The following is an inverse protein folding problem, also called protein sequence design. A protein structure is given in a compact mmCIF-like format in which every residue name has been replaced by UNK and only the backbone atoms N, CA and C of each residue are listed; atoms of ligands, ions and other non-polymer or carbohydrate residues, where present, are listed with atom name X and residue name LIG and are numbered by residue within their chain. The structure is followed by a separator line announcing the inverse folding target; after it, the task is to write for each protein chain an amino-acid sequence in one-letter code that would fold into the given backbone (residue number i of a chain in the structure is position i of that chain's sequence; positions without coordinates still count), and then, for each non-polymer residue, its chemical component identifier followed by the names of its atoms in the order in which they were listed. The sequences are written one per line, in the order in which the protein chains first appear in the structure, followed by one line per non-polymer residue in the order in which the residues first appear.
data_IF_657833992121
#
_entry.id   IF_657833992121
#
_cell.length_a   1.000
_cell.length_b   1.000
_cell.length_c   1.000
_cell.angle_alpha   90.00
_cell.angle_beta   90.00
_cell.angle_gamma   90.00
#
_symmetry.space_group_name_H-M   'P 1'
#
loop_
_entity.id
_entity.type
_entity.pdbx_description
1 polymer ?
#
# COMPACT_ATOMS: atom_id res chain seq x y z
N UNK A 1 -24.30 4.33 0.83
CA UNK A 1 -23.35 4.96 1.61
C UNK A 1 -22.15 4.85 1.08
N UNK A 2 -20.84 5.79 1.35
CA UNK A 2 -19.65 5.52 0.96
C UNK A 2 -19.02 4.26 0.66
N UNK A 3 -18.62 3.80 -0.26
CA UNK A 3 -17.63 2.54 0.27
C UNK A 3 -16.28 2.89 1.37
N UNK A 4 -16.22 3.70 1.41
CA UNK A 4 -15.29 4.95 2.75
C UNK A 4 -15.78 4.73 3.60
N UNK A 5 -17.28 4.04 3.93
CA UNK A 5 -17.68 4.01 5.45
C UNK A 5 -17.58 2.81 5.81
N UNK A 6 -17.66 2.37 7.65
CA UNK A 6 -17.54 0.90 7.60
C UNK A 6 -18.75 0.46 6.97
N UNK A 7 -18.27 -1.29 6.90
CA UNK A 7 -19.81 -2.00 6.32
C UNK A 7 -19.38 -3.14 7.19
N UNK A 8 -20.57 -4.14 7.07
CA UNK A 8 -20.91 -5.17 7.80
C UNK A 8 -19.40 -6.50 7.45
N UNK A 9 -19.02 -6.44 6.04
CA UNK A 9 -18.09 -6.88 5.61
C UNK A 9 -16.27 -5.60 6.12
N UNK A 10 -16.67 -5.23 6.51
CA UNK A 10 -15.29 -4.27 7.07
C UNK A 10 -15.98 -3.32 8.27
N UNK A 11 -16.33 -3.92 8.92
CA UNK A 11 -16.96 -2.80 10.11
C UNK A 11 -15.95 -1.59 10.80
N UNK A 12 -14.72 -1.63 10.63
CA UNK A 12 -14.07 -0.50 11.13
C UNK A 12 -13.23 -0.19 9.55
N UNK A 13 -13.49 0.16 8.23
CA UNK A 13 -13.18 0.43 7.42
C UNK A 13 -11.41 0.05 7.05
N UNK A 14 -11.15 -1.34 7.42
CA UNK A 14 -9.73 -1.23 7.76
C UNK A 14 -8.96 -0.91 5.93
N UNK A 15 -9.78 -1.36 4.77
CA UNK A 15 -10.02 -1.04 3.18
C UNK A 15 -10.62 0.32 2.89
N UNK A 16 -10.63 1.27 3.75
CA UNK A 16 -10.40 2.69 3.90
C UNK A 16 -9.75 3.53 2.83
N UNK A 17 -10.80 4.00 1.84
CA UNK A 17 -9.49 4.93 1.18
C UNK A 17 -8.46 6.29 1.86
N UNK A 18 -7.18 6.02 0.98
CA UNK A 18 -6.37 6.80 2.05
C UNK A 18 -5.19 6.41 1.66
N UNK A 19 -4.74 7.54 0.97
CA UNK A 19 -3.02 6.98 0.17
C UNK A 19 -2.29 6.36 1.77
N UNK A 20 -1.42 5.41 1.18
CA UNK A 20 -0.46 5.19 2.59
C UNK A 20 0.14 6.51 3.20
N UNK A 21 -0.10 7.47 2.22
CA UNK A 21 0.24 8.66 2.65
C UNK A 21 -1.09 9.73 3.37
N UNK A 22 -0.88 10.26 4.22
CA UNK A 22 -2.05 10.86 5.12
C UNK A 22 -2.76 12.49 4.28
N UNK A 23 -3.53 12.24 3.12
CA UNK A 23 -3.23 12.97 2.16
C UNK A 23 -4.88 12.66 1.51
N UNK A 24 -6.00 13.87 1.60
CA UNK A 24 -7.02 13.17 1.02
C UNK A 24 -6.70 13.63 -0.92
N UNK A 25 -7.32 12.44 -1.87
CA UNK A 25 -7.15 12.66 -3.05
C UNK A 25 -7.07 14.40 -3.88
N UNK A 26 -6.29 14.31 -4.66
CA UNK A 26 -6.24 15.48 -5.09
C UNK A 26 -7.87 15.34 -6.31
N UNK A 27 -9.08 16.24 -5.80
CA UNK A 27 -9.92 16.00 -6.38
C UNK A 27 -9.78 16.79 -8.10
N UNK A 28 -9.53 16.06 -8.84
CA UNK A 28 -9.96 16.84 -10.32
C UNK A 28 -10.75 17.12 -10.96
N UNK A 29 -11.79 17.78 -11.14
CA UNK A 29 -13.37 17.90 -11.68
C UNK A 29 -12.84 17.74 -13.25
N UNK A 30 -12.99 16.87 -13.47
CA UNK A 30 -12.96 15.90 -15.19
C UNK A 30 -14.50 16.37 -15.11
N UNK A 31 -15.06 16.58 -16.51
CA UNK A 31 -15.86 16.41 -17.08
C UNK A 31 -16.42 14.92 -17.16
N UNK A 32 -15.27 13.99 -17.38
CA UNK A 32 -15.66 13.12 -17.70
C UNK A 32 -15.75 11.98 -17.04
N UNK A 33 -14.87 12.30 -15.40
CA UNK A 33 -14.78 11.00 -14.49
C UNK A 33 -15.39 11.74 -12.69
N UNK A 34 -16.42 10.80 -12.09
CA UNK A 34 -16.06 11.68 -10.59
C UNK A 34 -15.63 10.49 -9.88
N UNK A 35 -14.61 10.45 -9.09
CA UNK A 35 -13.98 9.73 -8.31
C UNK A 35 -14.85 8.73 -7.28
N UNK A 36 -15.83 9.56 -6.62
CA UNK A 36 -16.91 9.03 -5.35
C UNK A 36 -17.84 8.99 -6.60
N UNK A 37 -18.22 8.95 -7.03
CA UNK A 37 -19.63 8.17 -7.73
C UNK A 37 -19.07 6.91 -8.59
N UNK A 38 -17.78 6.85 -9.43
CA UNK A 38 -17.06 5.73 -9.81
C UNK A 38 -16.90 4.51 -8.77
N UNK A 39 -16.07 4.84 -7.28
CA UNK A 39 -16.09 4.44 -6.18
C UNK A 39 -17.18 3.99 -5.73
N UNK A 40 -18.55 4.28 -5.49
CA UNK A 40 -19.00 4.41 -4.82
C UNK A 40 -20.45 3.55 -5.54
N UNK A 41 -20.36 3.38 -6.46
CA UNK A 41 -21.48 3.19 -8.00
C UNK A 41 -20.51 2.23 -8.77
N UNK A 42 -19.45 2.22 -9.71
CA UNK A 42 -18.92 1.24 -10.52
C UNK A 42 -18.25 0.16 -9.88
N UNK A 43 -17.37 0.39 -8.79
CA UNK A 43 -16.76 -0.36 -7.98
C UNK A 43 -17.41 -1.44 -7.61
N UNK A 44 -18.38 -0.82 -6.14
CA UNK A 44 -19.57 -1.70 -5.80
C UNK A 44 -20.58 -2.39 -6.58
N UNK A 45 -20.22 -1.83 -7.78
CA UNK A 45 -21.35 -3.18 -8.51
C UNK A 45 -20.33 -4.34 -8.92
N UNK A 46 -19.05 -4.14 -9.58
CA UNK A 46 -18.16 -5.39 -9.45
C UNK A 46 -18.46 -5.94 -8.33
N UNK A 47 -17.80 -5.92 -7.06
CA UNK A 47 -17.50 -6.27 -5.59
C UNK A 47 -18.75 -7.23 -5.63
N UNK A 48 -20.53 -6.53 -5.84
CA UNK A 48 -21.43 -7.65 -5.78
C UNK A 48 -22.17 -8.04 -6.62
N UNK A 49 -21.39 -8.06 -8.05
CA UNK A 49 -21.20 -9.00 -8.80
C UNK A 49 -22.40 -8.89 -10.38
N UNK A 50 -23.01 -7.48 -9.69
CA UNK A 50 -23.88 -7.14 -10.90
C UNK A 50 -23.49 -5.99 -11.78
N UNK A 51 -22.33 -5.51 -11.79
CA UNK A 51 -21.54 -4.55 -12.74
C UNK A 51 -21.96 -4.89 -13.74
N UNK A 52 -22.13 -5.82 -14.72
CA UNK A 52 -22.12 -6.69 -16.28
C UNK A 52 -23.38 -6.29 -16.65
N UNK A 53 -24.51 -6.27 -15.81
CA UNK A 53 -25.61 -6.14 -16.08
C UNK A 53 -26.52 -4.92 -15.48
N UNK A 54 -26.18 -4.59 -14.80
CA UNK A 54 -26.42 -3.16 -13.89
C UNK A 54 -26.05 -2.02 -14.12
N UNK A 55 -24.80 -1.90 -14.56
CA UNK A 55 -24.11 -0.64 -14.62
C UNK A 55 -24.38 0.29 -16.18
N UNK A 56 -25.26 1.23 -16.02
CA UNK A 56 -25.73 1.88 -17.68
C UNK A 56 -24.53 2.22 -17.95
N UNK A 57 -24.57 2.28 -20.09
CA UNK A 57 -23.59 2.94 -20.98
C UNK A 57 -23.40 4.50 -20.75
N UNK A 58 -23.31 4.92 -19.38
CA UNK A 58 -23.00 6.14 -19.34
C UNK A 58 -21.59 6.93 -19.78
N UNK A 59 -21.33 7.95 -19.95
CA UNK A 59 -20.01 8.67 -20.22
C UNK A 59 -19.06 8.38 -19.66
N UNK A 60 -18.93 7.87 -17.99
CA UNK A 60 -18.02 7.55 -16.96
C UNK A 60 -17.80 6.22 -17.37
N UNK A 61 -18.47 5.55 -17.43
CA UNK A 61 -18.24 3.71 -17.97
C UNK A 61 -18.11 3.65 -19.85
N UNK A 62 -18.78 4.28 -20.27
CA UNK A 62 -18.41 4.15 -21.51
C UNK A 62 -16.84 4.55 -22.39
N UNK A 63 -16.41 5.18 -21.31
CA UNK A 63 -14.82 5.79 -21.82
C UNK A 63 -14.20 4.71 -20.99
N UNK A 64 -14.60 3.79 -19.90
CA UNK A 64 -13.39 2.86 -19.43
C UNK A 64 -11.81 3.60 -18.65
N UNK A 65 -12.45 5.18 -18.18
CA UNK A 65 -11.06 5.54 -17.44
C UNK A 65 -11.50 5.13 -15.77
N UNK A 66 -10.11 4.74 -15.40
CA UNK A 66 -10.07 4.05 -14.05
C UNK A 66 -9.20 4.72 -13.04
N UNK A 67 -9.60 5.73 -12.24
CA UNK A 67 -9.05 6.64 -10.90
C UNK A 67 -8.14 5.99 -10.84
N UNK A 68 -7.12 6.56 -10.16
CA UNK A 68 -5.46 6.63 -9.49
C UNK A 68 -6.05 5.62 -8.44
N UNK A 69 -5.14 4.62 -8.04
CA UNK A 69 -5.27 3.96 -6.78
C UNK A 69 -6.51 3.03 -6.58
N UNK A 70 -7.16 2.77 -7.12
CA UNK A 70 -8.67 2.59 -6.40
C UNK A 70 -8.48 0.91 -6.49
N UNK A 71 -7.35 0.40 -6.79
CA UNK A 71 -6.73 -1.05 -6.04
C UNK A 71 -6.90 -0.97 -4.62
N UNK A 72 -7.05 -0.13 -3.90
CA UNK A 72 -6.71 -0.09 -2.04
C UNK A 72 -7.79 -0.42 -1.86
N UNK A 73 -9.24 -0.56 -2.99
CA UNK A 73 -10.32 -0.94 -2.57
C UNK A 73 -10.44 -2.52 -2.32
N UNK A 74 -9.56 -3.18 -3.13
CA UNK A 74 -9.61 -4.77 -3.58
C UNK A 74 -9.22 -5.40 -2.02
N UNK A 75 -10.09 -6.17 -1.93
CA UNK A 75 -9.80 -7.15 -0.87
C UNK A 75 -9.63 -8.50 -1.41
N UNK A 76 -8.17 -8.65 -1.14
CA UNK A 76 -7.04 -10.04 -1.11
C UNK A 76 -7.24 -10.69 0.23
N UNK A 77 -7.63 -10.31 1.20
CA UNK A 77 -7.11 -11.22 2.74
C UNK A 77 -7.99 -12.40 2.38
N UNK A 78 -8.75 -13.16 1.70
CA UNK A 78 -9.70 -14.42 1.79
C UNK A 78 -8.41 -15.39 0.67
N UNK A 79 -8.25 -14.79 -0.03
CA UNK A 79 -7.25 -15.77 -1.29
C UNK A 79 -6.18 -16.46 -1.18
N UNK A 80 -5.27 -16.26 0.09
CA UNK A 80 -4.86 -17.26 0.99
C UNK A 80 -5.43 -17.97 2.46
N UNK A 81 -5.18 -18.73 2.80
CA UNK A 81 -4.99 -19.36 4.41
C UNK A 81 -3.89 -19.03 5.35
N UNK A 82 -3.00 -18.10 4.85
CA UNK A 82 -1.77 -18.10 5.78
C UNK A 82 -1.60 -16.60 5.40
N UNK A 83 -0.74 -16.00 6.19
CA UNK A 83 -0.22 -14.35 6.38
C UNK A 83 0.84 -14.36 7.35
N UNK A 84 1.53 -13.59 6.81
CA UNK A 84 3.31 -13.35 7.95
C UNK A 84 2.91 -12.57 9.38
N UNK A 85 3.08 -12.63 9.99
CA UNK A 85 3.49 -12.45 10.96
C UNK A 85 4.66 -12.27 11.57
N UNK A 86 4.39 -10.81 12.66
CA UNK A 86 6.03 -10.06 12.38
C UNK A 86 6.72 -10.44 14.32
N UNK A 87 7.86 -10.80 14.07
CA UNK A 87 8.59 -10.85 15.53
C UNK A 87 9.42 -9.86 15.82
N UNK A 88 9.19 -8.80 16.34
CA UNK A 88 9.96 -7.46 16.39
C UNK A 88 10.98 -7.20 17.22
N UNK A 89 11.15 -8.77 17.89
CA UNK A 89 12.53 -8.79 18.93
C UNK A 89 13.86 -9.63 17.86
N UNK A 90 12.84 -10.02 16.89
CA UNK A 90 14.58 -10.21 16.19
C UNK A 90 14.72 -9.63 14.82
N UNK A 91 13.70 -8.37 14.49
CA UNK A 91 14.00 -7.44 13.37
C UNK A 91 15.05 -6.40 13.72
N UNK A 92 16.05 -6.37 12.23
CA UNK A 92 17.05 -5.46 12.32
C UNK A 92 16.99 -4.44 12.03
N UNK A 93 15.73 -4.01 11.16
CA UNK A 93 15.11 -3.29 10.66
C UNK A 93 15.85 -2.97 9.02
N UNK A 94 16.15 -3.81 8.70
CA UNK A 94 16.77 -4.12 6.96
C UNK A 94 15.71 -3.45 5.70
N UNK A 95 14.76 -3.44 6.36
CA UNK A 95 13.23 -3.12 5.29
C UNK A 95 13.66 -4.07 3.71
N UNK A 96 14.17 -5.11 3.89
CA UNK A 96 14.09 -6.82 2.48
C UNK A 96 13.06 -7.18 2.64
N UNK A 97 12.00 -7.36 3.54
CA UNK A 97 10.57 -8.01 3.60
C UNK A 97 9.61 -7.09 3.33
N UNK A 98 9.87 -5.61 3.31
CA UNK A 98 9.56 -4.41 2.49
C UNK A 98 9.31 -4.37 1.28
N UNK A 99 10.47 -4.37 1.04
CA UNK A 99 11.02 -4.21 -0.66
C UNK A 99 10.48 -5.37 -1.56
N UNK A 100 10.65 -6.38 -1.22
CA UNK A 100 10.33 -7.69 -2.06
C UNK A 100 8.63 -7.89 -1.55
N UNK A 101 8.06 -7.44 -1.09
CA UNK A 101 6.65 -7.57 -1.23
C UNK A 101 6.18 -7.25 -2.90
N UNK A 102 5.23 -7.55 -3.30
CA UNK A 102 5.00 -7.24 -4.85
C UNK A 102 3.34 -6.19 -4.34
N UNK A 103 3.12 -6.51 -3.49
CA UNK A 103 1.94 -6.27 -3.67
C UNK A 103 1.24 -4.96 -2.45
N UNK A 104 2.72 -4.03 -1.92
CA UNK A 104 2.54 -3.02 -0.89
C UNK A 104 1.96 -3.89 0.85
N UNK A 105 1.73 -4.68 0.60
CA UNK A 105 0.87 -5.45 1.60
C UNK A 105 2.28 -5.49 3.05
N UNK A 106 3.27 -5.21 2.80
CA UNK A 106 4.57 -5.13 4.03
C UNK A 106 4.71 -3.53 4.25
N UNK A 107 4.89 -3.25 5.01
CA UNK A 107 4.87 -1.75 5.62
C UNK A 107 5.85 -1.26 6.68
N UNK A 108 6.63 -0.48 6.54
CA UNK A 108 7.75 -0.13 7.39
C UNK A 108 7.06 1.40 8.32
N UNK A 109 7.74 1.46 9.46
CA UNK A 109 7.60 2.74 9.57
C UNK A 109 8.16 3.01 11.18
N UNK A 110 8.87 4.60 11.18
CA UNK A 110 9.68 4.59 12.27
C UNK A 110 9.56 6.00 12.96
N UNK A 111 9.04 5.80 14.41
CA UNK A 111 8.96 7.33 15.09
C UNK A 111 9.48 7.50 15.91
N UNK A 112 9.84 8.23 16.46
CA UNK A 112 10.63 8.65 18.16
C UNK A 112 10.09 7.88 19.23
N UNK A 113 10.36 7.97 20.00
CA UNK A 113 9.87 7.04 21.09
C UNK A 113 9.03 7.75 21.80
N UNK A 114 9.16 8.93 22.13
CA UNK A 114 8.22 9.69 22.56
C UNK A 114 6.95 9.97 22.00
N UNK A 115 6.68 9.96 20.56
CA UNK A 115 6.05 9.93 19.86
C UNK A 115 4.84 8.73 19.72
N UNK A 116 5.71 7.55 19.35
CA UNK A 116 5.10 6.20 20.24
C UNK A 116 4.63 6.33 21.14
N UNK A 117 4.73 7.16 22.09
CA UNK A 117 4.29 6.61 23.65
C UNK A 117 2.90 7.45 23.41
N UNK A 118 3.30 8.74 22.99
CA UNK A 118 2.04 9.62 22.70
C UNK A 118 0.76 8.72 21.93
N UNK A 119 1.11 8.40 20.96
CA UNK A 119 0.31 7.60 19.67
C UNK A 119 -0.41 6.35 20.63
N UNK A 120 0.23 5.71 21.72
CA UNK A 120 -0.11 4.46 22.59
C UNK A 120 -1.42 4.94 23.43
N UNK A 121 -0.71 5.98 23.84
CA UNK A 121 -1.88 6.73 25.14
C UNK A 121 -3.19 7.01 24.38
N UNK A 122 -3.55 7.05 23.39
CA UNK A 122 -4.54 7.46 22.60
C UNK A 122 -5.54 5.61 22.36
N UNK A 123 -4.99 4.43 22.54
CA UNK A 123 -5.30 3.64 22.16
C UNK A 123 -6.33 3.06 23.65
N UNK A 124 -7.46 3.28 23.56
CA UNK A 124 -8.61 3.15 25.26
C UNK A 124 -8.53 1.85 25.56
N UNK A 125 -8.35 0.63 24.54
CA UNK A 125 -8.13 -0.35 25.24
C UNK A 125 -6.71 -1.30 25.42
N UNK A 126 -6.87 -1.70 27.20
CA UNK A 126 -5.34 -2.17 27.02
C UNK A 126 -4.94 -3.50 26.71
N UNK A 127 -5.36 -4.34 25.92
CA UNK A 127 -4.46 -5.29 25.33
C UNK A 127 -4.64 -4.77 23.28
N UNK A 128 -5.34 -3.91 22.79
CA UNK A 128 -4.99 -3.52 22.18
C UNK A 128 -3.82 -2.47 22.12
N UNK A 129 -3.28 -2.04 23.07
CA UNK A 129 -2.55 -1.42 23.37
C UNK A 129 -1.25 -2.02 23.50
N UNK A 130 -1.13 -2.72 24.33
CA UNK A 130 -0.33 -4.05 24.62
C UNK A 130 0.01 -4.71 23.28
N UNK A 131 -0.95 -5.25 23.06
CA UNK A 131 -0.57 -5.74 21.31
C UNK A 131 0.32 -4.79 20.35
N UNK A 132 0.11 -3.54 20.02
CA UNK A 132 0.43 -2.83 19.48
C UNK A 132 1.85 -2.25 19.52
N UNK A 133 1.85 -1.98 21.17
CA UNK A 133 3.39 -1.79 21.83
C UNK A 133 4.60 -2.80 21.43
N UNK A 134 4.10 -4.26 21.34
CA UNK A 134 4.77 -5.24 21.13
C UNK A 134 5.74 -4.96 19.61
N UNK A 135 5.05 -4.50 18.95
CA UNK A 135 5.24 -4.17 17.50
C UNK A 135 6.08 -3.56 17.18
N UNK A 136 6.93 -2.98 17.86
CA UNK A 136 7.43 -1.52 18.12
C UNK A 136 9.23 -2.05 18.39
N UNK A 137 10.35 -2.38 18.06
CA UNK A 137 11.52 -2.59 18.15
C UNK A 137 12.77 -1.60 18.47
N UNK A 138 13.84 -1.91 18.63
CA UNK A 138 14.87 -1.00 19.02
C UNK A 138 15.75 -1.57 18.10
N UNK A 139 16.05 -1.34 17.38
CA UNK A 139 17.10 -1.49 15.91
C UNK A 139 18.39 -0.67 16.26
N UNK A 140 19.36 -1.54 16.04
CA UNK A 140 20.81 -1.13 15.88
C UNK A 140 20.81 0.49 14.69
N UNK A 141 19.58 0.23 14.29
CA UNK A 141 19.93 1.75 13.00
C UNK A 141 19.36 2.75 13.72
N UNK A 142 17.89 2.59 14.04
CA UNK A 142 16.73 3.70 14.32
C UNK A 142 16.83 3.77 15.65
N UNK A 143 17.10 3.36 16.67
CA UNK A 143 16.92 3.77 17.81
C UNK A 143 19.17 3.99 18.40
N UNK A 144 19.81 2.53 18.34
CA UNK A 144 21.21 3.08 19.21
C UNK A 144 21.68 3.68 18.52
N UNK A 145 21.73 4.13 17.32
CA UNK A 145 22.75 4.84 16.43
C UNK A 145 22.32 6.49 16.81
N UNK A 146 21.02 6.82 16.82
CA UNK A 146 20.64 8.12 17.09
C UNK A 146 20.84 8.32 18.34
N UNK A 147 20.72 7.50 19.26
CA UNK A 147 21.73 7.55 20.63
C UNK A 147 22.65 7.59 21.17
N UNK A 148 23.06 7.11 20.26
CA UNK A 148 25.28 7.49 20.33
C UNK A 148 25.39 8.80 20.31
N UNK A 149 24.75 9.64 19.15
CA UNK A 149 24.68 10.67 18.97
C UNK A 149 24.22 12.06 19.64
N UNK A 150 23.70 11.76 20.98
CA UNK A 150 22.13 12.24 22.16
C UNK A 150 21.18 12.98 21.48
N UNK A 151 21.19 11.64 20.98
CA UNK A 151 19.11 12.52 19.56
C UNK A 151 18.46 11.06 20.14
N UNK A 152 17.24 11.40 20.37
CA UNK A 152 16.20 10.71 20.80
C UNK A 152 16.42 9.23 19.78
N UNK A 153 15.99 7.86 19.87
CA UNK A 153 16.09 6.93 19.82
C UNK A 153 14.86 6.99 18.99
N UNK A 154 14.64 6.16 17.87
CA UNK A 154 13.58 5.64 17.00
C UNK A 154 12.94 4.44 17.38
N UNK A 155 11.97 3.99 17.18
CA UNK A 155 11.11 2.73 17.24
C UNK A 155 10.76 2.73 16.09
N UNK A 156 11.03 1.30 15.76
CA UNK A 156 10.75 0.35 14.01
C UNK A 156 9.45 -0.59 14.36
N UNK A 157 8.89 -0.59 13.18
CA UNK A 157 7.37 -1.54 13.30
C UNK A 157 7.75 -2.27 11.90
N UNK A 158 7.30 -3.02 11.60
CA UNK A 158 6.70 -4.01 10.40
C UNK A 158 4.94 -4.01 10.47
N UNK A 159 4.54 -2.99 9.06
CA UNK A 159 3.41 -3.74 9.76
C UNK A 159 2.68 -4.06 8.04
N UNK A 160 1.56 -5.15 8.20
CA UNK A 160 1.32 -6.36 7.52
C UNK A 160 -0.72 -5.88 6.87
N UNK A 161 -0.89 -5.16 5.95
CA UNK A 161 -1.94 -5.05 5.16
C UNK A 161 -2.72 -6.49 5.09
N UNK A 162 -3.72 -6.86 5.30
CA UNK A 162 -4.01 -8.40 5.53
C UNK A 162 -4.91 -8.00 4.26
N UNK A 163 -5.79 -7.23 3.42
CA UNK A 163 -6.49 -6.47 1.96
C UNK A 163 -5.38 -6.87 1.37
N UNK A 164 -3.90 -6.38 1.14
CA UNK A 164 -3.40 -6.56 0.46
C UNK A 164 -2.60 -8.15 0.53
N UNK A 165 -2.27 -8.61 1.26
CA UNK A 165 -1.42 -10.06 1.34
C UNK A 165 -1.83 -10.90 1.17
N UNK A 166 -1.17 -11.40 -0.27
CA UNK A 166 -1.55 -12.71 -1.25
C UNK A 166 -0.70 -14.33 -0.44
N UNK A 167 -0.50 -13.76 0.81
CA UNK A 167 0.30 -14.96 1.58
C UNK A 167 1.37 -15.75 0.88
N UNK A 168 2.04 -14.88 -0.09
CA UNK A 168 3.08 -15.93 -0.78
C UNK A 168 4.21 -15.68 -0.04
N UNK A 169 4.93 -15.34 1.12
CA UNK A 169 5.72 -15.89 1.91
C UNK A 169 7.06 -15.20 1.20
N UNK A 170 7.15 -14.44 0.16
CA UNK A 170 8.66 -13.58 -0.15
C UNK A 170 9.02 -12.47 0.78
N UNK A 171 8.53 -12.08 1.40
CA UNK A 171 9.13 -11.41 2.78
C UNK A 171 9.29 -12.01 3.77
N UNK A 172 8.75 -13.18 4.22
CA UNK A 172 9.41 -14.34 5.08
C UNK A 172 11.08 -15.00 4.70
N UNK A 173 10.61 -15.51 3.29
CA UNK A 173 12.38 -16.05 2.73
C UNK A 173 13.14 -15.27 2.87
N UNK A 174 12.98 -14.29 2.01
CA UNK A 174 14.22 -12.93 2.74
C UNK A 174 14.31 -12.47 3.72
N UNK A 175 13.92 -12.99 4.73
CA UNK A 175 14.09 -12.26 5.91
C UNK A 175 15.03 -13.27 6.86
N UNK A 176 16.69 -12.52 6.32
CA UNK A 176 17.98 -13.90 7.40
C UNK A 176 17.77 -13.61 9.16
N UNK A 177 16.96 -12.74 9.50
CA UNK A 177 16.78 -12.92 10.67
C UNK A 177 15.58 -13.19 12.04
N UNK A 178 14.91 -14.40 10.57
CA UNK A 178 13.00 -15.37 11.13
C UNK A 178 12.83 -13.90 11.77
N UNK A 179 12.73 -12.69 11.56
CA UNK A 179 11.82 -11.64 12.11
C UNK A 179 10.22 -11.40 11.24
N UNK A 180 9.94 -12.51 10.45
CA UNK A 180 8.78 -13.09 9.87
C UNK A 180 8.43 -14.48 9.86
N UNK A 181 7.45 -14.67 10.19
CA UNK A 181 6.44 -16.30 9.70
C UNK A 181 5.38 -16.40 9.32
N UNK A 182 5.34 -17.09 8.38
CA UNK A 182 3.71 -17.53 8.01
C UNK A 182 3.02 -18.51 9.01
N UNK A 183 1.67 -17.88 9.07
CA UNK A 183 0.95 -18.74 10.23
C UNK A 183 -0.19 -18.39 9.54
N UNK A 184 -1.32 -19.35 9.88
CA UNK A 184 -2.79 -19.83 9.80
C UNK A 184 -3.27 -18.55 9.96
N UNK A 185 -4.51 -18.42 8.93
CA UNK A 185 -5.37 -16.73 9.12
C UNK A 185 -6.52 -17.35 10.47
N UNK A 186 -6.34 -17.30 11.77
CA UNK A 186 -7.42 -17.30 12.77
C UNK A 186 -7.96 -16.43 12.58
N UNK A 187 -9.39 -15.96 13.83
CA UNK A 187 -10.27 -14.97 13.86
C UNK A 187 -9.64 -14.21 14.38
N UNK A 188 -8.44 -14.90 15.33
CA UNK A 188 -7.71 -13.56 16.37
C UNK A 188 -6.30 -13.03 15.31
N UNK A 189 -5.87 -14.16 14.72
CA UNK A 189 -4.78 -13.14 13.70
C UNK A 189 -5.44 -12.38 12.74
N UNK A 190 -6.26 -12.28 12.24
CA UNK A 190 -6.82 -11.32 11.23
C UNK A 190 -7.56 -10.29 12.16
N UNK A 191 -7.86 -10.40 13.05
CA UNK A 191 -8.65 -9.39 14.14
C UNK A 191 -7.59 -8.39 14.43
N UNK A 192 -6.47 -8.65 14.69
CA UNK A 192 -4.71 -8.43 15.51
C UNK A 192 -4.22 -7.09 13.91
N UNK A 193 -4.28 -8.35 12.92
CA UNK A 193 -3.51 -7.96 11.85
C UNK A 193 -4.36 -6.42 11.29
N UNK A 194 -5.57 -6.86 11.34
CA UNK A 194 -6.69 -5.45 10.83
C UNK A 194 -6.47 -4.52 11.73
N UNK A 195 -6.38 -4.87 12.95
CA UNK A 195 -6.39 -3.71 13.87
C UNK A 195 -4.71 -3.04 14.26
N UNK A 196 -3.86 -3.89 13.85
CA UNK A 196 -2.86 -3.00 13.43
C UNK A 196 -2.34 -2.18 12.57
N UNK A 197 -2.91 -2.41 11.27
CA UNK A 197 -2.54 -1.97 10.09
C UNK A 197 -3.60 -0.32 10.38
N UNK A 198 -5.04 -0.59 10.66
CA UNK A 198 -5.44 0.48 10.91
C UNK A 198 -4.98 1.77 12.26
N UNK A 199 -4.45 0.93 13.11
CA UNK A 199 -3.68 1.63 13.94
C UNK A 199 -2.09 2.76 13.19
N UNK A 200 -1.82 1.78 12.59
CA UNK A 200 -0.40 2.26 11.46
C UNK A 200 -0.73 3.14 10.54
N UNK A 201 -1.99 3.54 9.99
CA UNK A 201 -2.67 4.45 9.31
C UNK A 201 -2.81 5.60 10.28
N UNK A 202 -3.36 5.35 11.76
CA UNK A 202 -3.21 6.47 12.39
C UNK A 202 -2.16 7.30 13.37
N UNK A 203 -1.10 6.62 12.94
CA UNK A 203 0.31 7.06 13.76
C UNK A 203 0.88 7.64 13.40
N UNK A 204 0.62 8.55 12.40
CA UNK A 204 0.94 9.55 11.25
C UNK A 204 2.52 9.13 10.60
N UNK A 205 3.25 9.91 9.67
CA UNK A 205 4.15 9.47 9.16
C UNK A 205 5.05 8.93 9.87
N UNK A 206 6.06 8.58 9.36
CA UNK A 206 7.56 7.97 10.06
C UNK A 206 8.23 9.18 10.03
N UNK A 207 9.02 9.67 11.09
CA UNK A 207 9.61 11.07 11.40
C UNK A 207 11.12 10.87 10.50
N UNK A 208 11.42 11.49 9.89
CA UNK A 208 11.81 11.48 8.70
C UNK A 208 13.73 12.09 9.00
N UNK A 209 13.77 12.10 10.59
CA UNK A 209 14.85 12.09 11.17
C UNK A 209 15.92 11.03 11.30
N UNK A 210 15.37 9.98 11.32
CA UNK A 210 15.64 8.72 10.94
C UNK A 210 15.73 7.69 9.78
N UNK A 211 15.08 8.42 8.55
CA UNK A 211 15.12 7.76 7.27
C UNK A 211 16.72 8.58 6.63
N UNK A 212 17.56 7.78 5.98
CA UNK A 212 19.20 8.21 5.26
C UNK A 212 18.39 7.80 3.51
N UNK A 213 18.47 9.57 3.29
CA UNK A 213 18.42 9.42 1.54
C UNK A 213 19.45 8.94 0.84
N UNK A 214 20.72 8.02 1.44
CA UNK A 214 21.74 7.59 0.53
C UNK A 214 21.21 6.07 0.71
N UNK A 215 20.22 5.74 1.46
CA UNK A 215 19.96 4.41 1.40
C UNK A 215 18.52 4.33 0.45
N UNK A 216 18.98 3.45 -0.30
CA UNK A 216 17.68 3.38 -1.24
C UNK A 216 16.49 2.41 -0.23
N UNK A 217 16.85 1.29 0.20
CA UNK A 217 15.66 0.60 1.00
C UNK A 217 14.57 2.11 2.26
N UNK A 218 15.33 2.59 2.72
CA UNK A 218 14.63 3.75 3.44
C UNK A 218 13.61 4.86 2.86
N UNK A 219 14.06 4.88 1.48
CA UNK A 219 12.77 5.64 0.64
C UNK A 219 11.59 4.75 1.29
N UNK A 220 11.18 3.40 1.19
CA UNK A 220 9.91 3.09 1.92
C UNK A 220 9.73 3.44 2.95
N UNK A 221 10.76 4.14 3.93
CA UNK A 221 9.84 5.05 5.00
C UNK A 221 9.09 5.93 5.00
N UNK A 222 8.87 6.45 3.67
CA UNK A 222 8.41 7.88 3.37
C UNK A 222 7.37 7.37 2.59
N UNK A 223 5.96 8.11 3.19
CA UNK A 223 5.05 7.84 3.01
C UNK A 223 4.42 7.80 0.76
N UNK A 224 4.81 8.74 0.70
CA UNK A 224 5.37 9.80 -0.59
C UNK A 224 5.68 9.24 -1.43
N UNK A 225 6.46 7.66 -1.47
CA UNK A 225 7.24 7.01 -2.23
C UNK A 225 5.90 5.44 -2.50
N UNK A 226 5.31 5.17 -1.47
CA UNK A 226 3.84 4.39 -1.99
C UNK A 226 3.05 4.73 -3.01
N UNK A 227 3.59 4.66 -4.37
CA UNK A 227 3.00 4.92 -5.34
C UNK A 227 1.87 4.29 -6.24
N UNK A 228 2.59 2.90 -5.60
CA UNK A 228 1.53 1.73 -5.93
C UNK A 228 0.88 1.18 -4.49
N UNK A 229 -0.15 0.84 -4.27
CA UNK A 229 -1.12 0.84 -3.46
C UNK A 229 -0.95 -0.77 -3.12
N UNK A 230 -1.16 -1.56 -3.99
CA UNK A 230 -1.05 -2.80 -3.79
C UNK A 230 -2.47 -3.20 -4.15
N UNK A 231 -2.71 -4.39 -4.23
CA UNK A 231 -4.55 -4.98 -4.83
C UNK A 231 -4.41 -4.99 -6.64
N UNK A 232 -3.10 -5.16 -6.78
CA UNK A 232 -3.07 -5.58 -8.44
C UNK A 232 -3.58 -7.05 -8.08
N UNK A 233 -4.46 -7.48 -9.95
CA UNK A 233 -4.62 -8.31 -10.11
C UNK A 233 -3.19 -9.86 -10.00
N UNK A 234 -2.07 -9.64 -9.74
CA UNK A 234 -1.21 -10.18 -10.09
C UNK A 234 -1.32 -11.65 -9.42
N UNK A 235 -0.32 -12.71 -9.98
CA UNK A 235 0.01 -13.55 -8.97
C UNK A 235 0.57 -13.29 -7.50
N UNK A 236 0.29 -14.45 -6.74
CA UNK A 236 1.05 -14.55 -5.23
C UNK A 236 2.71 -14.38 -6.08
N UNK A 237 3.52 -13.78 -5.32
CA UNK A 237 5.11 -13.66 -5.56
C UNK A 237 5.33 -13.23 -6.60
N UNK A 238 4.99 -12.56 -7.50
CA UNK A 238 4.77 -12.05 -9.03
C UNK A 238 6.05 -11.08 -8.88
N UNK A 239 7.43 -11.05 -9.24
CA UNK A 239 8.20 -10.20 -9.38
C UNK A 239 8.11 -9.38 -10.25
N UNK A 240 7.40 -9.00 -10.79
CA UNK A 240 7.32 -7.95 -12.01
C UNK A 240 6.21 -6.75 -11.00
N UNK A 241 5.50 -7.29 -9.87
CA UNK A 241 5.10 -6.66 -9.32
C UNK A 241 5.91 -6.00 -8.62
N UNK A 242 7.04 -6.55 -7.94
CA UNK A 242 8.16 -6.07 -7.03
C UNK A 242 8.75 -5.59 -7.76
N UNK A 243 8.99 -5.57 -8.90
CA UNK A 243 10.13 -5.17 -9.68
C UNK A 243 9.16 -3.08 -10.26
N UNK A 244 7.73 -3.39 -10.67
CA UNK A 244 7.43 -2.17 -10.96
C UNK A 244 7.06 -1.19 -9.75
N UNK A 245 6.66 -1.91 -8.14
CA UNK A 245 6.42 -0.86 -7.27
C UNK A 245 7.89 -0.36 -7.23
N UNK A 246 8.63 -0.88 -7.01
CA UNK A 246 10.02 -0.27 -6.14
C UNK A 246 10.33 0.53 -7.65
N UNK A 247 10.40 0.12 -8.91
CA UNK A 247 10.03 1.66 -9.78
C UNK A 247 9.56 2.53 -9.66
N UNK A 248 8.22 2.63 -8.97
CA UNK A 248 7.12 3.84 -8.83
C UNK A 248 7.90 4.45 -7.47
N UNK A 249 8.73 3.65 -6.47
CA UNK A 249 8.97 4.16 -5.52
C UNK A 249 10.22 5.32 -5.63
N UNK A 250 11.25 4.43 -6.06
CA UNK A 250 12.13 4.95 -6.59
C UNK A 250 12.12 6.64 -7.70
N UNK A 251 11.11 6.42 -8.41
CA UNK A 251 10.87 7.33 -9.63
C UNK A 251 10.02 8.15 -8.74
N UNK A 252 8.82 8.20 -7.92
CA UNK A 252 8.52 9.13 -7.24
C UNK A 252 9.56 9.79 -6.09
N UNK A 253 10.21 9.14 -5.18
CA UNK A 253 11.37 9.83 -4.48
C UNK A 253 12.04 10.88 -5.53
N UNK A 254 12.39 10.46 -6.73
CA UNK A 254 13.27 11.58 -7.29
C UNK A 254 12.56 12.93 -8.08
N UNK A 255 11.41 12.35 -8.40
CA UNK A 255 10.85 13.29 -9.59
C UNK A 255 9.22 13.75 -8.96
N UNK A 256 8.71 13.11 -7.62
CA UNK A 256 7.50 13.70 -7.31
C UNK A 256 6.48 13.07 -8.01
N UNK A 257 5.74 13.95 -8.78
CA UNK A 257 4.08 13.83 -9.49
C UNK A 257 4.46 14.37 -11.03
N UNK A 258 5.62 14.60 -11.01
CA UNK A 258 6.17 14.88 -12.64
C UNK A 258 6.78 14.10 -13.74
N UNK A 259 5.86 12.55 -13.83
CA UNK A 259 6.57 11.85 -14.37
C UNK A 259 5.06 10.54 -14.43
N UNK A 260 5.20 9.66 -15.16
CA UNK A 260 3.44 8.45 -15.75
C UNK A 260 4.56 7.59 -16.62
N UNK A 261 3.50 6.32 -16.58
CA UNK A 261 3.94 5.09 -17.38
C UNK A 261 2.87 4.68 -18.41
N UNK A 262 4.09 4.94 -19.85
CA UNK A 262 3.06 4.16 -21.25
C UNK A 262 3.60 2.88 -21.50
N UNK A 263 2.28 2.09 -21.05
CA UNK A 263 2.96 0.36 -20.73
C UNK A 263 2.33 -0.24 -22.00
N UNK A 264 3.26 -1.35 -22.24
CA UNK A 264 3.00 -2.23 -23.43
C UNK A 264 2.31 -3.12 -23.23
N UNK A 265 1.19 -3.67 -23.55
CA UNK A 265 0.19 -4.81 -23.67
C UNK A 265 1.22 -5.71 -22.63
N UNK A 266 0.57 -6.69 -21.75
CA UNK A 266 1.62 -7.57 -20.90
C UNK A 266 0.70 -8.12 -19.50
N UNK A 267 1.15 -8.98 -18.68
CA UNK A 267 0.93 -9.42 -17.40
C UNK A 267 0.49 -7.75 -16.89
N UNK A 268 1.57 -6.78 -16.87
CA UNK A 268 1.62 -5.66 -15.85
C UNK A 268 -0.04 -5.04 -16.75
N UNK A 269 0.03 -4.96 -17.55
CA UNK A 269 -1.73 -4.19 -18.35
C UNK A 269 -2.47 -5.39 -17.75
N UNK A 270 -2.29 -6.32 -17.51
CA UNK A 270 -3.45 -7.38 -17.15
C UNK A 270 -3.94 -6.93 -15.86
N UNK A 271 -3.19 -7.22 -14.55
CA UNK A 271 -3.08 -7.47 -13.67
C UNK A 271 -3.39 -5.54 -13.15
N UNK A 272 -2.67 -4.62 -13.64
CA UNK A 272 -2.73 -3.33 -13.06
C UNK A 272 -3.91 -2.19 -13.77
N UNK A 273 -4.52 -2.93 -14.72
CA UNK A 273 -5.69 -2.72 -15.20
C UNK A 273 -7.14 -3.05 -15.44
N UNK A 274 -7.30 -4.31 -15.02
CA UNK A 274 -8.36 -4.84 -15.20
C UNK A 274 -9.63 -4.12 -14.11
N UNK A 275 -10.13 -3.57 -14.82
CA UNK A 275 -11.72 -2.86 -15.11
C UNK A 275 -12.08 -3.46 -13.53
N UNK A 276 -12.52 -2.96 -12.51
CA UNK A 276 -12.61 -1.75 -12.24
C UNK A 276 -10.94 -1.28 -11.55
N UNK A 277 -10.05 -1.50 -11.22
CA UNK A 277 -9.15 -1.49 -10.82
C UNK A 277 -7.83 -1.24 -11.17
N UNK A 278 -6.81 -0.06 -10.38
CA UNK A 278 -5.67 0.80 -11.02
C UNK A 278 -4.63 0.80 -9.60
N UNK A 279 -3.78 0.10 -9.62
CA UNK A 279 -2.92 -0.10 -8.38
C UNK A 279 -2.19 1.42 -8.06
N UNK A 280 -1.61 2.38 -9.63
CA UNK A 280 -0.61 3.18 -9.44
C UNK A 280 -1.89 4.54 -9.30
N UNK A 281 -1.16 5.53 -8.09
CA UNK A 281 -0.99 6.90 -7.74
C UNK A 281 -0.44 7.43 -9.16
N UNK A 282 -0.22 7.42 -10.22
CA UNK A 282 0.44 8.51 -10.78
C UNK A 282 -0.49 8.25 -12.50
N UNK A 283 -0.11 9.16 -13.31
CA UNK A 283 -1.03 9.28 -14.95
C UNK A 283 -0.19 7.44 -15.10
N UNK A 284 -1.28 6.46 -15.56
CA UNK A 284 -0.81 5.30 -16.19
C UNK A 284 -1.64 5.33 -17.76
N UNK A 285 -0.88 5.07 -18.93
CA UNK A 285 -1.99 4.65 -20.00
C UNK A 285 -1.36 3.19 -20.82
N UNK A 286 -2.19 2.62 -21.35
CA UNK A 286 -1.88 1.46 -22.17
C UNK A 286 -2.74 1.70 -23.78
N UNK A 287 -1.91 1.24 -24.70
CA UNK A 287 -2.71 1.79 -26.23
C UNK A 287 -2.70 0.78 -26.53
N UNK A 288 -1.63 0.06 -27.12
CA UNK A 288 -1.58 -1.49 -27.59
C UNK A 288 -0.21 -2.20 -27.03
N UNK A 289 0.06 -3.30 -27.74
CA UNK A 289 1.16 -4.38 -27.55
C UNK A 289 2.51 -3.78 -28.61
N UNK A 290 2.38 -3.50 -29.28
CA UNK A 290 3.23 -2.94 -30.40
C UNK A 290 3.95 -1.66 -30.47
N UNK A 291 2.72 -0.77 -30.17
CA UNK A 291 3.09 0.70 -30.50
C UNK A 291 3.32 1.04 -28.83
N UNK A 292 3.58 0.58 -27.79
CA UNK A 292 3.87 1.54 -26.78
C UNK A 292 4.76 3.01 -26.72
N UNK A 293 6.10 2.93 -27.35
CA UNK A 293 7.13 3.40 -27.99
C UNK A 293 6.34 4.89 -28.74
N UNK A 294 6.02 4.68 -29.60
CA UNK A 294 5.14 5.41 -30.47
C UNK A 294 3.33 6.51 -29.38
N UNK A 295 3.74 5.55 -28.69
CA UNK A 295 2.45 6.44 -27.72
C UNK A 295 3.06 7.33 -26.85
N UNK A 296 4.27 6.84 -26.40
CA UNK A 296 5.32 7.33 -25.49
C UNK A 296 5.55 8.66 -26.17
N UNK A 297 6.04 8.35 -27.45
CA UNK A 297 5.82 9.75 -27.78
C UNK A 297 5.42 10.37 -27.92
N UNK A 298 4.29 10.55 -28.27
CA UNK A 298 3.29 11.33 -28.47
C UNK A 298 2.43 12.37 -27.21
N UNK A 299 2.71 11.24 -26.32
CA UNK A 299 2.27 11.16 -24.73
C UNK A 299 4.15 12.74 -24.58
N UNK A 300 4.44 12.50 -24.89
CA UNK A 300 5.95 13.33 -24.43
C UNK A 300 5.72 14.87 -24.99
N UNK A 301 5.48 14.35 -26.23
CA UNK A 301 5.58 15.72 -27.08
C UNK A 301 4.51 16.86 -26.62
N UNK A 302 3.52 16.42 -25.95
CA UNK A 302 2.58 16.85 -25.12
C UNK A 302 2.30 17.01 -24.07
N UNK A 303 3.22 16.79 -23.13
CA UNK A 303 3.62 16.72 -21.68
C UNK A 303 4.31 17.63 -21.10
N UNK A 304 3.74 19.00 -20.67
CA UNK A 304 4.28 20.13 -20.00
C UNK A 304 4.93 19.80 -19.24
#
# INVERSE_FOLDING_TARGET
PSMNAASDRDPFNNNSYGTLVDGTYRQVSLPILDVNDFNDRVIRAYEEGYGEKGLPADVATARSYIPAGTATLRDFSYVAPEIPLYIADNCTGCMECVTECPDTAILGKVLAESALETNLQTISDQTDRDMFAAQWCKTKKYYDGPQKKGLEGGRFSIIIDPSKCKGCAECVTVCDDDALKMAVKTEQVMRDARLSHRLFKQSGPSDERYINDNLLVDMMLKEKTHLYVGGAGSCAGCGEGTALRMLCAATGAKYGDQWGIVAATGCNTVYTSTYPYNPYLIPWTNSLFENAPADAMGVRARWD
#
